data_IF_995536593548
#
_entry.id   IF_995536593548
#
_cell.length_a   1.000
_cell.length_b   1.000
_cell.length_c   1.000
_cell.angle_alpha   90.00
_cell.angle_beta   90.00
_cell.angle_gamma   90.00
#
_symmetry.space_group_name_H-M   'P 1'
#
loop_
_entity.id
_entity.type
_entity.pdbx_description
1 polymer ?
#
# COMPACT_ATOMS: atom_id res chain seq x y z
N UNK A 1 -28.59 27.47 -9.15
CA UNK A 1 -28.68 27.59 -10.45
C UNK A 1 -29.85 25.76 -9.75
N UNK A 2 -30.51 26.08 -11.25
CA UNK A 2 -31.93 25.10 -11.02
C UNK A 2 -31.69 23.95 -10.95
N UNK A 3 -32.24 22.82 -10.17
CA UNK A 3 -32.33 21.35 -10.39
C UNK A 3 -32.24 21.33 -11.35
N UNK A 4 -31.52 20.25 -12.38
CA UNK A 4 -31.72 19.36 -13.15
C UNK A 4 -32.43 18.72 -13.01
N UNK A 5 -33.71 18.16 -14.02
CA UNK A 5 -34.97 16.95 -13.99
C UNK A 5 -34.10 15.98 -13.38
N UNK A 6 -34.83 15.26 -12.52
CA UNK A 6 -34.96 13.55 -11.93
C UNK A 6 -33.78 12.83 -13.61
N UNK A 7 -32.75 12.97 -13.60
CA UNK A 7 -32.66 12.07 -15.00
C UNK A 7 -32.35 10.76 -14.08
N UNK A 8 -33.18 9.36 -15.08
CA UNK A 8 -33.39 8.40 -15.03
C UNK A 8 -32.23 7.30 -14.64
N UNK A 9 -31.93 7.23 -13.82
CA UNK A 9 -30.04 6.18 -13.29
C UNK A 9 -29.84 5.68 -14.63
N UNK A 10 -29.03 5.25 -14.92
CA UNK A 10 -28.43 4.91 -15.56
C UNK A 10 -28.81 2.98 -15.68
N UNK A 11 -29.14 2.33 -16.80
CA UNK A 11 -29.20 0.36 -16.19
C UNK A 11 -28.11 0.41 -15.14
N UNK A 12 -26.91 0.27 -16.09
CA UNK A 12 -25.49 0.04 -14.98
C UNK A 12 -25.38 0.54 -13.50
N UNK A 13 -26.48 1.75 -13.45
CA UNK A 13 -26.42 2.61 -12.03
C UNK A 13 -27.30 2.00 -11.21
N UNK A 14 -27.91 1.37 -11.88
CA UNK A 14 -29.52 0.42 -11.00
C UNK A 14 -28.92 -1.19 -10.89
N UNK A 15 -28.27 -1.65 -11.75
CA UNK A 15 -27.43 -3.16 -11.35
C UNK A 15 -26.50 -3.27 -10.65
N UNK A 16 -25.58 -2.03 -10.64
CA UNK A 16 -24.52 -1.62 -9.65
C UNK A 16 -25.44 -1.87 -7.70
N UNK A 17 -26.41 -0.63 -7.54
CA UNK A 17 -27.38 -0.71 -6.46
C UNK A 17 -27.64 -2.32 -6.27
N UNK A 18 -28.37 -2.77 -7.05
CA UNK A 18 -29.07 -4.14 -7.19
C UNK A 18 -28.03 -5.37 -6.73
N UNK A 19 -27.00 -5.06 -7.28
CA UNK A 19 -25.64 -6.14 -6.53
C UNK A 19 -25.01 -5.79 -5.03
N UNK A 20 -25.35 -4.83 -4.89
CA UNK A 20 -24.33 -4.24 -3.33
C UNK A 20 -25.86 -4.63 -2.15
N UNK A 21 -27.04 -4.69 -2.59
CA UNK A 21 -28.08 -4.56 -2.37
C UNK A 21 -28.70 -6.29 -2.10
N UNK A 22 -28.27 -6.77 -2.95
CA UNK A 22 -28.01 -9.03 -2.77
C UNK A 22 -26.58 -8.76 -2.07
N UNK A 23 -25.85 -8.30 -1.53
CA UNK A 23 -24.44 -8.44 -0.87
C UNK A 23 -24.54 -8.25 0.40
N UNK A 24 -25.78 -7.54 0.62
CA UNK A 24 -25.99 -7.05 2.14
C UNK A 24 -27.20 -7.80 2.69
N UNK A 25 -28.29 -8.10 1.93
CA UNK A 25 -28.87 -9.44 2.10
C UNK A 25 -28.76 -11.08 2.02
N UNK A 26 -27.50 -11.25 1.67
CA UNK A 26 -26.57 -12.16 1.58
C UNK A 26 -26.08 -12.06 3.09
N UNK A 27 -25.75 -11.03 3.89
CA UNK A 27 -24.93 -10.83 4.50
C UNK A 27 -26.25 -11.17 6.13
N UNK A 28 -26.97 -10.26 5.74
CA UNK A 28 -28.16 -10.97 6.24
C UNK A 28 -28.29 -12.15 6.75
N UNK A 29 -28.82 -13.09 5.27
CA UNK A 29 -28.93 -13.99 5.66
C UNK A 29 -28.39 -15.02 6.16
N UNK A 30 -27.03 -14.73 5.94
CA UNK A 30 -26.11 -15.38 6.86
C UNK A 30 -26.01 -15.37 8.16
N UNK A 31 -26.20 -13.93 8.55
CA UNK A 31 -26.42 -13.65 10.02
C UNK A 31 -27.54 -14.96 10.83
N UNK A 32 -28.23 -14.15 10.21
CA UNK A 32 -29.60 -14.95 10.68
C UNK A 32 -29.93 -16.09 10.41
N UNK A 33 -29.33 -17.16 9.78
CA UNK A 33 -28.80 -18.68 9.59
C UNK A 33 -28.15 -18.71 10.81
N UNK A 34 -26.94 -18.34 11.06
CA UNK A 34 -25.94 -18.74 12.29
C UNK A 34 -26.77 -18.73 13.40
N UNK A 35 -27.63 -16.98 13.84
CA UNK A 35 -28.10 -16.88 14.53
C UNK A 35 -29.37 -17.80 15.40
N UNK A 36 -30.05 -18.66 13.92
CA UNK A 36 -30.90 -19.20 14.19
C UNK A 36 -30.64 -20.61 14.61
N UNK A 37 -29.63 -21.17 13.78
CA UNK A 37 -28.77 -22.29 14.51
C UNK A 37 -28.16 -22.44 15.75
N UNK A 38 -27.55 -21.36 15.99
CA UNK A 38 -26.91 -20.81 17.02
C UNK A 38 -27.74 -21.82 18.29
N UNK A 39 -28.89 -20.54 18.06
CA UNK A 39 -30.27 -20.50 19.40
C UNK A 39 -30.89 -22.25 19.63
N UNK A 40 -30.73 -22.96 17.90
CA UNK A 40 -31.33 -23.84 18.20
C UNK A 40 -30.44 -25.58 17.87
N UNK A 41 -30.21 -25.85 19.45
CA UNK A 41 -29.05 -26.82 19.73
C UNK A 41 -28.76 -27.96 18.89
N UNK A 42 -30.12 -28.60 18.89
CA UNK A 42 -29.91 -30.03 17.61
C UNK A 42 -29.65 -29.90 16.41
N UNK A 43 -29.67 -28.54 15.57
CA UNK A 43 -29.22 -28.41 14.60
C UNK A 43 -27.34 -27.64 14.39
N UNK A 44 -27.19 -27.70 15.57
CA UNK A 44 -25.84 -27.04 15.49
C UNK A 44 -25.02 -28.70 15.43
N UNK A 45 -25.29 -29.50 15.36
CA UNK A 45 -24.63 -30.90 15.12
C UNK A 45 -24.93 -31.67 13.88
N UNK A 46 -25.72 -30.92 12.57
CA UNK A 46 -26.32 -31.70 11.18
C UNK A 46 -24.78 -31.29 9.92
N UNK A 47 -24.97 -31.92 9.26
CA UNK A 47 -24.38 -31.62 8.60
C UNK A 47 -24.52 -30.95 7.66
N UNK A 48 -23.72 -29.79 7.38
CA UNK A 48 -23.96 -28.19 6.01
C UNK A 48 -23.82 -28.50 4.72
N UNK A 49 -25.07 -28.00 4.45
CA UNK A 49 -24.77 -28.66 2.97
C UNK A 49 -23.94 -27.29 1.96
N UNK A 50 -23.75 -27.93 0.58
CA UNK A 50 -22.55 -26.81 0.16
C UNK A 50 -23.31 -25.27 0.24
N UNK A 51 -24.16 -25.06 -0.11
CA UNK A 51 -25.45 -24.00 -0.09
C UNK A 51 -25.29 -23.00 1.07
N UNK A 52 -25.29 -24.15 2.25
CA UNK A 52 -25.40 -23.13 3.55
C UNK A 52 -23.58 -23.16 3.99
N UNK A 53 -22.60 -23.76 3.45
CA UNK A 53 -21.11 -23.57 3.88
C UNK A 53 -21.00 -21.82 3.23
N UNK A 54 -21.83 -21.39 1.56
CA UNK A 54 -21.64 -20.35 0.82
C UNK A 54 -22.35 -19.05 1.71
N UNK A 55 -23.36 -19.29 2.22
CA UNK A 55 -24.49 -18.53 3.04
C UNK A 55 -23.73 -18.21 4.07
N UNK A 56 -22.84 -19.35 5.04
CA UNK A 56 -22.20 -18.90 6.16
C UNK A 56 -20.95 -18.08 6.25
N UNK A 57 -20.62 -17.97 4.58
CA UNK A 57 -19.37 -16.85 4.21
C UNK A 57 -19.72 -15.62 4.22
N UNK A 58 -20.77 -15.42 4.45
CA UNK A 58 -21.47 -14.19 4.34
C UNK A 58 -21.79 -13.39 5.50
N UNK A 59 -21.73 -14.36 6.75
CA UNK A 59 -21.87 -14.44 8.45
C UNK A 59 -21.13 -13.06 8.49
N UNK A 60 -21.40 -11.70 8.89
CA UNK A 60 -21.28 -10.96 9.56
C UNK A 60 -20.12 -11.34 10.93
N UNK A 61 -20.94 -11.95 11.94
CA UNK A 61 -20.63 -12.15 13.07
C UNK A 61 -19.78 -13.28 13.27
N UNK A 62 -19.58 -14.23 12.62
CA UNK A 62 -18.50 -15.03 12.23
C UNK A 62 -17.10 -14.57 11.78
N UNK A 63 -17.47 -13.52 10.53
CA UNK A 63 -16.30 -12.68 9.83
C UNK A 63 -15.38 -11.66 10.69
N UNK A 64 -16.80 -10.57 11.41
CA UNK A 64 -15.86 -9.93 12.70
C UNK A 64 -15.45 -10.76 13.74
N UNK A 65 -15.76 -11.91 14.33
CA UNK A 65 -14.72 -12.33 14.94
C UNK A 65 -13.59 -13.05 14.92
N UNK A 66 -13.92 -13.50 13.02
CA UNK A 66 -12.16 -13.99 12.71
C UNK A 66 -11.34 -12.53 12.13
N UNK A 67 -11.95 -11.81 12.19
CA UNK A 67 -11.68 -10.44 11.93
C UNK A 67 -10.79 -10.11 12.90
N UNK A 68 -11.45 -9.73 14.12
CA UNK A 68 -10.98 -10.00 15.47
C UNK A 68 -10.00 -10.75 16.37
N UNK A 69 -9.87 -11.64 15.31
CA UNK A 69 -9.18 -13.15 15.69
C UNK A 69 -7.62 -12.73 16.27
N UNK A 70 -7.14 -12.60 17.39
CA UNK A 70 -5.39 -12.39 17.95
C UNK A 70 -4.65 -13.51 17.72
N UNK A 71 -4.99 -14.66 17.65
CA UNK A 71 -4.96 -15.64 17.43
C UNK A 71 -3.35 -15.48 15.84
N UNK A 72 -2.06 -16.21 16.51
CA UNK A 72 -0.76 -16.19 16.15
C UNK A 72 -0.35 -17.50 15.07
N UNK A 73 -0.34 -17.40 13.81
CA UNK A 73 0.36 -18.53 13.32
C UNK A 73 1.30 -19.15 13.56
N UNK A 74 1.88 -19.87 13.88
CA UNK A 74 3.67 -20.50 13.61
C UNK A 74 4.41 -20.26 12.72
N UNK A 75 5.32 -19.47 12.42
CA UNK A 75 5.75 -19.01 11.15
C UNK A 75 5.87 -17.59 10.70
N UNK A 76 4.89 -16.86 11.44
CA UNK A 76 4.50 -15.30 11.17
C UNK A 76 5.83 -14.60 11.60
N UNK A 77 5.87 -13.25 10.78
CA UNK A 77 6.81 -12.54 11.24
C UNK A 77 5.73 -11.39 12.51
N UNK A 78 5.85 -11.55 13.40
CA UNK A 78 4.74 -10.69 14.27
C UNK A 78 4.89 -8.92 13.96
N UNK A 79 6.18 -9.06 14.25
CA UNK A 79 6.29 -7.66 14.15
C UNK A 79 5.91 -6.78 12.89
N UNK A 80 5.48 -7.50 11.98
CA UNK A 80 5.14 -7.28 10.72
C UNK A 80 3.51 -6.56 10.81
N UNK A 81 2.56 -6.94 11.81
CA UNK A 81 1.72 -6.26 12.10
C UNK A 81 1.89 -4.84 12.25
N UNK A 82 2.34 -4.86 13.54
CA UNK A 82 2.46 -3.62 14.31
C UNK A 82 3.34 -2.40 12.95
N UNK A 83 4.02 -3.07 12.46
CA UNK A 83 4.80 -2.17 11.04
C UNK A 83 3.95 -1.95 10.06
N UNK A 84 2.89 -2.57 10.06
CA UNK A 84 1.85 -2.52 9.11
C UNK A 84 1.02 -1.64 9.46
N UNK A 85 0.47 -1.74 10.30
CA UNK A 85 -0.63 -0.63 11.44
C UNK A 85 -0.19 0.43 11.68
N UNK A 86 0.99 1.00 11.85
CA UNK A 86 1.56 2.12 12.12
C UNK A 86 1.79 3.17 10.49
N UNK A 87 2.16 2.35 9.64
CA UNK A 87 2.57 2.55 8.61
C UNK A 87 1.00 2.78 7.42
N UNK A 88 0.27 2.25 8.33
CA UNK A 88 -1.43 2.50 7.57
C UNK A 88 -2.45 3.69 7.99
N UNK A 89 -1.80 4.44 9.25
CA UNK A 89 -2.64 5.41 10.17
C UNK A 89 -1.12 6.72 9.45
N UNK A 90 -0.17 6.49 9.38
CA UNK A 90 1.12 7.43 8.74
C UNK A 90 0.42 7.83 7.55
N UNK A 91 -0.11 6.60 6.37
CA UNK A 91 -0.02 7.25 4.87
C UNK A 91 -1.15 7.18 4.82
N UNK A 92 -2.32 6.77 6.01
CA UNK A 92 -3.99 7.92 5.77
C UNK A 92 -4.00 9.20 6.20
N UNK A 93 -2.86 9.64 7.31
CA UNK A 93 -3.17 11.03 8.28
C UNK A 93 -2.33 11.93 6.79
N UNK A 94 -1.40 11.41 6.45
CA UNK A 94 -0.81 12.20 4.83
C UNK A 94 -1.66 12.48 3.98
N UNK A 95 -2.07 11.32 3.47
CA UNK A 95 -3.25 11.43 2.47
C UNK A 95 -4.59 12.23 3.17
N UNK A 96 -5.31 12.34 3.67
CA UNK A 96 -6.05 13.27 4.67
C UNK A 96 -5.29 14.71 4.42
N UNK A 97 -3.87 14.79 4.99
CA UNK A 97 -3.51 16.34 4.62
C UNK A 97 -3.43 16.92 3.21
N UNK A 98 -3.29 15.91 2.25
CA UNK A 98 -3.12 16.22 1.10
C UNK A 98 -4.46 16.56 0.35
N UNK A 99 -5.72 15.92 0.92
CA UNK A 99 -6.76 16.28 0.40
C UNK A 99 -7.35 17.46 1.34
N UNK A 100 -7.23 17.62 2.07
CA UNK A 100 -7.32 19.26 3.02
C UNK A 100 -6.54 20.54 2.21
N UNK A 101 -5.82 20.08 1.33
CA UNK A 101 -5.25 21.30 0.63
C UNK A 101 -5.92 21.26 -0.26
N UNK A 102 -7.01 20.84 -0.78
CA UNK A 102 -7.68 21.22 -2.24
C UNK A 102 -9.24 21.63 -1.53
N UNK A 103 -9.18 21.74 0.04
CA UNK A 103 -10.39 22.59 0.52
C UNK A 103 -10.04 23.59 0.41
N UNK A 104 -11.69 24.51 0.48
CA UNK A 104 -11.59 26.33 0.55
C UNK A 104 -11.14 26.50 1.73
N UNK A 105 -10.15 26.73 2.44
CA UNK A 105 -10.14 27.75 3.31
C UNK A 105 -10.11 29.14 3.75
N UNK A 106 -10.86 29.41 4.85
CA UNK A 106 -10.91 31.09 4.97
C UNK A 106 -9.51 31.86 5.12
N UNK A 107 -9.05 31.45 5.98
CA UNK A 107 -7.21 31.55 6.02
C UNK A 107 -6.39 31.19 5.49
N UNK A 108 -6.40 31.12 4.48
CA UNK A 108 -5.40 30.33 2.98
C UNK A 108 -4.13 30.54 3.30
N UNK A 109 -3.64 32.10 4.25
CA UNK A 109 -2.40 32.18 4.41
C UNK A 109 -1.76 31.82 5.88
N UNK A 110 -2.37 31.75 6.93
CA UNK A 110 -2.32 30.86 7.89
C UNK A 110 -2.19 29.33 8.13
N UNK A 111 -3.11 28.58 6.76
CA UNK A 111 -2.70 27.12 6.20
C UNK A 111 -1.24 27.02 5.35
N UNK A 112 -0.91 28.06 4.89
CA UNK A 112 0.25 27.83 4.53
C UNK A 112 1.54 27.94 4.92
N UNK A 113 1.28 29.02 5.99
CA UNK A 113 2.39 29.33 7.15
C UNK A 113 2.27 27.86 7.98
N UNK A 114 1.46 27.52 8.63
CA UNK A 114 1.22 25.93 9.19
C UNK A 114 2.12 24.91 8.57
N UNK A 115 1.52 24.77 7.30
CA UNK A 115 2.34 23.78 6.52
C UNK A 115 3.72 24.19 6.15
N UNK A 116 4.07 25.59 5.80
CA UNK A 116 5.44 25.74 6.11
C UNK A 116 6.35 25.22 6.69
N UNK A 117 6.09 25.25 7.98
CA UNK A 117 6.92 24.86 9.52
C UNK A 117 7.64 23.17 9.04
N UNK A 118 8.61 23.04 9.29
CA UNK A 118 10.02 22.14 9.09
C UNK A 118 8.91 20.65 9.72
N UNK A 119 8.07 20.75 10.88
CA UNK A 119 7.85 19.21 11.34
C UNK A 119 6.43 18.82 10.27
N UNK A 120 5.99 19.64 9.29
CA UNK A 120 4.87 19.16 8.62
C UNK A 120 5.26 18.19 7.72
N UNK A 121 7.13 18.03 7.42
CA UNK A 121 7.73 17.21 6.66
C UNK A 121 6.89 15.51 6.79
N UNK A 122 6.62 15.11 8.13
CA UNK A 122 6.15 14.10 8.34
C UNK A 122 5.13 13.76 7.90
N UNK A 123 3.97 14.96 7.23
CA UNK A 123 2.69 14.83 6.89
C UNK A 123 2.91 14.54 5.10
N UNK A 124 4.13 15.49 4.61
CA UNK A 124 4.14 15.55 3.31
C UNK A 124 5.05 14.31 2.80
N UNK A 125 5.84 13.25 3.27
CA UNK A 125 6.65 12.48 3.16
C UNK A 125 5.63 11.21 3.01
N UNK A 126 4.70 11.48 1.90
CA UNK A 126 3.43 10.13 1.70
C UNK A 126 3.85 9.38 1.40
N UNK A 127 4.83 9.10 0.44
CA UNK A 127 5.59 8.17 -0.53
C UNK A 127 6.78 7.33 0.43
N UNK A 128 7.07 8.03 1.87
CA UNK A 128 7.97 7.03 2.34
C UNK A 128 6.74 5.88 2.98
N UNK A 129 5.88 6.10 3.50
CA UNK A 129 4.76 5.39 4.20
C UNK A 129 4.26 4.16 3.49
N UNK A 130 4.21 4.70 1.48
CA UNK A 130 3.73 3.72 0.82
C UNK A 130 5.25 2.58 0.45
N UNK A 131 6.37 3.49 0.81
CA UNK A 131 7.59 2.16 0.39
C UNK A 131 7.76 1.43 1.56
N UNK A 132 7.02 1.72 2.83
CA UNK A 132 6.96 0.50 3.73
C UNK A 132 6.29 -0.46 3.11
N UNK A 133 5.01 -0.57 2.51
CA UNK A 133 4.22 -1.04 1.99
C UNK A 133 5.11 -1.86 1.06
N UNK A 134 5.54 -1.90 0.13
CA UNK A 134 6.43 -2.21 -0.98
C UNK A 134 7.71 -3.38 -0.41
N UNK A 135 8.41 -2.59 0.59
CA UNK A 135 9.24 -3.33 1.64
C UNK A 135 8.53 -4.38 1.90
N UNK A 136 7.37 -4.73 2.49
CA UNK A 136 6.82 -5.52 3.50
C UNK A 136 6.27 -6.56 2.17
N UNK A 137 5.67 -6.05 1.11
CA UNK A 137 5.42 -6.49 -0.11
C UNK A 137 6.40 -7.87 -0.27
N UNK A 138 7.54 -7.19 -0.78
CA UNK A 138 9.45 -8.23 -1.20
C UNK A 138 9.27 -9.32 -0.32
N UNK A 139 9.48 -8.77 0.77
CA UNK A 139 9.88 -9.32 2.30
C UNK A 139 8.48 -11.25 1.95
N UNK A 140 7.58 -10.58 2.18
CA UNK A 140 6.35 -11.74 2.09
C UNK A 140 6.49 -12.82 1.00
N UNK A 141 6.45 -11.97 -0.40
CA UNK A 141 6.44 -12.74 -1.56
C UNK A 141 8.05 -13.59 -1.35
N UNK A 142 9.40 -13.17 -0.94
CA UNK A 142 10.19 -13.85 -0.94
C UNK A 142 9.71 -15.35 0.26
N UNK A 143 9.46 -14.58 1.16
CA UNK A 143 9.28 -15.67 2.43
C UNK A 143 8.52 -16.83 1.17
N UNK A 144 7.13 -16.45 1.05
CA UNK A 144 6.19 -17.20 0.70
C UNK A 144 6.75 -18.21 -0.52
N UNK A 145 7.92 -17.54 -1.73
CA UNK A 145 8.34 -18.14 -2.53
C UNK A 145 9.81 -19.52 -2.19
N UNK A 146 10.47 -18.66 -1.50
CA UNK A 146 11.38 -19.54 -0.94
C UNK A 146 11.18 -20.71 -0.08
N UNK A 147 9.84 -20.60 1.00
CA UNK A 147 9.46 -21.79 1.80
C UNK A 147 8.64 -22.76 0.29
N UNK A 148 8.24 -22.40 -0.68
CA UNK A 148 7.94 -23.11 -1.59
C UNK A 148 8.71 -24.19 -2.91
N UNK A 149 9.80 -23.02 -2.81
CA UNK A 149 10.87 -23.38 -3.39
C UNK A 149 11.71 -24.81 -2.72
N UNK A 150 11.69 -24.32 -1.43
CA UNK A 150 12.75 -25.42 -0.98
C UNK A 150 11.78 -26.68 -0.38
N UNK A 151 10.44 -26.80 -0.38
CA UNK A 151 9.71 -27.99 -0.34
C UNK A 151 9.10 -28.40 -1.45
N UNK A 152 9.58 -28.11 -2.84
CA UNK A 152 8.63 -28.39 -3.98
C UNK A 152 9.86 -28.13 -5.21
N UNK A 153 10.97 -27.72 -4.87
CA UNK A 153 11.91 -27.35 -5.93
C UNK A 153 11.36 -27.01 -7.01
N UNK A 154 10.13 -26.38 -7.05
CA UNK A 154 9.71 -25.27 -8.42
C UNK A 154 8.83 -24.49 -7.83
N UNK A 155 8.11 -23.73 -8.88
CA UNK A 155 7.26 -22.27 -8.83
C UNK A 155 6.00 -22.74 -9.39
N UNK A 156 5.46 -22.92 -8.90
CA UNK A 156 3.87 -23.38 -10.21
C UNK A 156 3.62 -21.51 -10.54
N UNK A 157 3.81 -21.02 -11.51
CA UNK A 157 3.38 -19.90 -11.91
C UNK A 157 2.04 -19.53 -11.86
N UNK A 158 1.45 -20.26 -12.16
CA UNK A 158 0.00 -20.72 -13.21
C UNK A 158 -0.92 -20.24 -11.12
N UNK A 159 -0.32 -20.95 -10.34
CA UNK A 159 -1.22 -21.14 -9.27
C UNK A 159 -0.52 -20.05 -8.47
N UNK A 160 0.43 -19.67 -8.55
CA UNK A 160 1.27 -17.91 -7.79
C UNK A 160 0.73 -17.14 -8.31
N UNK A 161 0.32 -16.69 -9.91
CA UNK A 161 -0.62 -15.21 -10.07
C UNK A 161 -1.95 -15.82 -9.88
N UNK A 162 -2.67 -16.91 -9.95
CA UNK A 162 -4.13 -16.62 -10.13
C UNK A 162 -4.98 -16.94 -8.84
N UNK A 163 -3.86 -17.37 -7.58
CA UNK A 163 -4.24 -17.28 -5.63
C UNK A 163 -4.48 -15.64 -5.60
N UNK A 164 -3.34 -15.25 -5.94
CA UNK A 164 -3.51 -13.59 -5.58
C UNK A 164 -4.53 -12.58 -6.50
N UNK A 165 -4.76 -13.03 -7.90
CA UNK A 165 -5.67 -12.53 -8.55
C UNK A 165 -7.13 -12.78 -7.70
N UNK A 166 -7.33 -14.27 -7.47
CA UNK A 166 -8.65 -14.25 -6.69
C UNK A 166 -8.70 -13.30 -5.61
N UNK A 167 -7.53 -13.08 -5.07
CA UNK A 167 -7.57 -12.40 -3.79
C UNK A 167 -7.78 -10.89 -3.42
N UNK A 168 -7.35 -10.32 -4.55
CA UNK A 168 -7.11 -9.17 -4.97
C UNK A 168 -8.19 -8.19 -5.68
N UNK A 169 -8.39 -9.17 -6.81
CA UNK A 169 -9.00 -8.97 -7.62
C UNK A 169 -10.69 -8.83 -7.26
N UNK A 170 -11.83 -9.08 -6.89
CA UNK A 170 -12.88 -9.21 -6.38
C UNK A 170 -12.88 -7.97 -5.19
N UNK A 171 -12.32 -7.74 -4.92
CA UNK A 171 -12.41 -6.32 -3.87
C UNK A 171 -11.93 -5.53 -4.52
N UNK A 172 -11.23 -5.38 -5.48
CA UNK A 172 -11.01 -4.14 -6.59
C UNK A 172 -12.30 -3.90 -7.42
N UNK A 173 -12.78 -4.87 -7.95
CA UNK A 173 -13.76 -4.67 -8.83
C UNK A 173 -15.04 -4.34 -8.14
N UNK A 174 -15.65 -4.98 -6.79
CA UNK A 174 -16.39 -4.04 -6.22
C UNK A 174 -15.99 -2.61 -6.01
N UNK A 175 -15.17 -2.18 -5.43
CA UNK A 175 -14.62 -0.62 -5.00
C UNK A 175 -14.93 0.02 -6.82
N UNK A 176 -14.54 -0.32 -7.51
CA UNK A 176 -14.14 0.22 -8.76
C UNK A 176 -15.87 0.49 -9.72
N UNK A 177 -16.74 -0.32 -8.92
CA UNK A 177 -18.12 -0.33 -9.91
C UNK A 177 -18.60 0.80 -8.64
N UNK A 178 -18.49 0.16 -7.44
CA UNK A 178 -19.40 1.49 -6.19
C UNK A 178 -18.43 2.72 -6.75
N UNK A 179 -17.59 3.08 -6.69
CA UNK A 179 -17.03 4.43 -7.14
C UNK A 179 -17.22 4.89 -8.51
N UNK A 180 -17.70 4.68 -9.48
CA UNK A 180 -18.05 4.43 -10.78
C UNK A 180 -19.61 4.63 -10.84
N UNK A 181 -20.56 4.21 -10.05
CA UNK A 181 -22.37 4.38 -10.16
C UNK A 181 -22.64 4.43 -8.88
N UNK A 182 -22.78 4.04 -7.32
CA UNK A 182 -23.28 4.74 -6.45
C UNK A 182 -22.34 5.62 -5.50
N UNK A 183 -21.36 5.84 -5.38
CA UNK A 183 -20.56 7.00 -4.63
C UNK A 183 -21.43 8.32 -5.23
N UNK A 184 -21.20 8.52 -6.75
CA UNK A 184 -22.02 9.79 -7.03
C UNK A 184 -23.28 10.44 -6.76
N UNK A 185 -24.08 9.13 -6.40
CA UNK A 185 -25.63 9.15 -6.18
C UNK A 185 -25.79 9.52 -4.92
N UNK A 186 -24.85 8.98 -3.61
CA UNK A 186 -24.98 9.37 -1.96
C UNK A 186 -24.41 10.70 -1.63
N UNK A 187 -24.46 11.90 -2.47
CA UNK A 187 -24.30 12.79 -1.85
C UNK A 187 -24.70 14.12 -2.73
N UNK A 188 -24.80 15.63 -2.25
CA UNK A 188 -25.10 16.51 -3.07
C UNK A 188 -24.07 17.71 -2.56
N UNK A 189 -23.31 17.99 -2.77
CA UNK A 189 -22.19 19.18 -2.61
C UNK A 189 -21.44 20.14 -3.33
N UNK A 190 -21.31 21.36 -3.46
CA UNK A 190 -20.53 22.01 -4.18
C UNK A 190 -19.49 21.45 -4.82
N UNK A 191 -18.87 20.98 -4.24
CA UNK A 191 -17.26 20.12 -4.50
C UNK A 191 -17.72 19.18 -5.26
N UNK A 192 -18.75 18.12 -4.99
CA UNK A 192 -19.39 16.73 -5.26
C UNK A 192 -18.80 16.43 -7.05
N UNK A 193 -19.11 17.42 -8.01
CA UNK A 193 -19.06 17.60 -9.28
C UNK A 193 -17.43 17.53 -9.72
N UNK A 194 -16.80 18.31 -9.04
CA UNK A 194 -15.56 18.16 -9.09
C UNK A 194 -14.75 17.14 -8.90
N UNK A 195 -15.18 16.59 -7.65
CA UNK A 195 -14.04 15.96 -7.29
C UNK A 195 -14.99 14.37 -7.68
N UNK A 196 -16.32 13.92 -7.04
CA UNK A 196 -16.43 12.52 -7.08
C UNK A 196 -17.36 12.14 -8.78
N UNK A 197 -17.92 13.06 -9.23
CA UNK A 197 -18.78 12.97 -10.63
C UNK A 197 -17.32 12.91 -11.50
N UNK A 198 -16.26 13.54 -11.40
CA UNK A 198 -15.20 13.88 -12.07
C UNK A 198 -14.34 12.33 -12.17
N UNK A 199 -14.59 11.69 -10.72
CA UNK A 199 -13.68 10.32 -10.78
C UNK A 199 -14.40 9.23 -11.35
N UNK A 200 -15.94 9.32 -10.85
CA UNK A 200 -16.91 8.09 -11.49
C UNK A 200 -16.92 8.36 -12.74
N UNK A 201 -17.10 9.63 -13.97
CA UNK A 201 -16.79 9.51 -15.04
C UNK A 201 -15.44 9.15 -16.09
N UNK A 202 -14.14 9.22 -15.18
CA UNK A 202 -12.50 8.47 -15.54
C UNK A 202 -12.90 7.02 -15.31
N UNK A 203 -13.54 6.84 -14.14
CA UNK A 203 -13.72 5.02 -14.48
C UNK A 203 -14.42 4.72 -15.15
N UNK A 204 -15.60 5.11 -15.78
CA UNK A 204 -16.55 4.33 -16.46
C UNK A 204 -15.61 4.90 -17.93
N UNK A 205 -14.66 5.27 -18.06
CA UNK A 205 -13.54 4.87 -19.27
C UNK A 205 -12.66 4.26 -18.97
N UNK A 206 -11.88 4.00 -18.42
CA UNK A 206 -10.45 3.15 -17.86
C UNK A 206 -10.53 2.76 -16.99
N UNK A 207 -12.03 1.82 -16.27
CA UNK A 207 -12.31 0.94 -14.95
C UNK A 207 -11.15 -0.45 -15.60
N UNK A 208 -11.51 -0.72 -16.56
CA UNK A 208 -10.79 -2.28 -17.24
C UNK A 208 -8.60 -2.63 -16.54
N UNK A 209 -8.15 -0.92 -16.87
CA UNK A 209 -7.15 -0.97 -16.48
C UNK A 209 -6.87 -0.95 -14.96
N UNK A 210 -7.91 -0.98 -14.21
CA UNK A 210 -7.35 -1.35 -12.90
C UNK A 210 -7.80 -2.33 -12.53
N UNK A 211 -8.72 -3.43 -13.02
CA UNK A 211 -8.84 -4.81 -13.13
C UNK A 211 -7.40 -5.71 -13.44
N UNK A 212 -7.28 -4.63 -14.94
CA UNK A 212 -5.81 -5.67 -14.89
C UNK A 212 -4.74 -5.09 -14.30
N UNK A 213 -4.59 -4.16 -13.48
CA UNK A 213 -3.55 -3.44 -12.70
C UNK A 213 -2.36 -2.80 -13.51
N UNK A 214 -2.64 -2.33 -14.76
CA UNK A 214 -2.06 -1.79 -15.88
C UNK A 214 -2.05 0.12 -15.60
N UNK A 215 -3.36 0.66 -14.94
CA UNK A 215 -3.32 2.13 -14.79
C UNK A 215 -1.56 3.49 -14.51
N UNK A 216 -0.81 2.12 -13.95
CA UNK A 216 0.17 2.77 -13.36
C UNK A 216 1.10 3.50 -14.61
N UNK A 217 0.90 2.85 -15.87
CA UNK A 217 1.34 3.15 -17.04
C UNK A 217 0.83 4.17 -17.79
N UNK A 218 -0.63 5.01 -17.14
CA UNK A 218 -1.05 5.73 -18.07
C UNK A 218 -1.17 7.58 -17.34
N UNK A 219 -1.57 7.75 -18.03
CA UNK A 219 -1.50 9.52 -17.44
C UNK A 219 -2.59 9.36 -16.37
N UNK A 220 -1.65 10.30 -15.09
CA UNK A 220 -1.86 10.01 -13.97
C UNK A 220 -3.39 10.80 -13.76
N UNK A 221 -3.90 11.92 -14.07
CA UNK A 221 -5.18 12.61 -14.34
C UNK A 221 -6.13 11.64 -15.17
N UNK A 222 -6.09 10.41 -15.94
CA UNK A 222 -6.82 9.38 -16.50
C UNK A 222 -7.09 8.70 -15.80
N UNK A 223 -6.45 8.56 -14.29
CA UNK A 223 -6.23 7.40 -13.68
C UNK A 223 -8.16 6.73 -12.71
N UNK A 224 -8.96 5.67 -13.14
CA UNK A 224 -10.08 5.69 -12.35
C UNK A 224 -9.83 5.50 -10.67
N UNK A 225 -9.22 4.92 -9.94
CA UNK A 225 -8.76 5.03 -8.60
C UNK A 225 -7.44 5.47 -8.43
N UNK A 226 -7.07 6.96 -8.08
CA UNK A 226 -5.40 7.09 -8.07
C UNK A 226 -5.41 6.56 -6.79
N UNK A 227 -5.19 6.27 -5.72
CA UNK A 227 -5.37 5.80 -4.59
C UNK A 227 -4.80 4.33 -4.83
N UNK A 228 -5.28 3.06 -6.13
CA UNK A 228 -5.06 1.98 -6.34
C UNK A 228 -3.88 1.26 -6.72
N UNK A 229 -2.81 2.98 -6.94
CA UNK A 229 -1.59 2.85 -7.66
C UNK A 229 -0.78 1.84 -6.89
N UNK A 230 -0.89 1.89 -5.88
CA UNK A 230 0.00 0.81 -4.81
C UNK A 230 -0.18 -0.56 -5.05
N UNK A 231 -1.24 -1.14 -4.85
CA UNK A 231 -2.16 -2.53 -5.43
C UNK A 231 -1.13 -2.36 -7.14
N UNK A 232 -1.45 -1.75 -7.39
CA UNK A 232 -0.56 -2.15 -9.01
C UNK A 232 0.37 -2.27 -9.15
N UNK A 233 1.39 -1.59 -8.44
CA UNK A 233 3.09 -1.86 -8.02
C UNK A 233 3.26 -3.29 -7.53
N UNK A 234 1.95 -3.63 -6.54
CA UNK A 234 2.30 -4.77 -5.78
C UNK A 234 2.13 -5.69 -6.65
N UNK A 235 1.32 -5.90 -7.14
CA UNK A 235 0.69 -6.78 -8.49
C UNK A 235 2.20 -6.71 -9.65
N UNK A 236 2.63 -5.95 -10.16
CA UNK A 236 3.47 -5.93 -11.36
C UNK A 236 5.30 -6.53 -10.57
N UNK A 237 5.01 -5.83 -9.10
CA UNK A 237 6.39 -6.47 -9.01
C UNK A 237 6.11 -7.86 -8.25
N UNK A 238 5.32 -8.55 -7.82
CA UNK A 238 4.80 -9.80 -7.60
C UNK A 238 4.75 -10.90 -8.97
N UNK A 239 4.89 -9.96 -9.87
CA UNK A 239 5.11 -11.01 -11.28
C UNK A 239 6.54 -10.97 -11.40
N UNK A 240 7.20 -9.95 -11.51
CA UNK A 240 8.65 -10.22 -11.28
C UNK A 240 9.37 -11.04 -10.25
N UNK A 241 8.75 -11.43 -9.22
CA UNK A 241 9.04 -11.78 -8.22
C UNK A 241 10.21 -13.25 -7.96
N UNK A 242 9.25 -14.04 -9.28
CA UNK A 242 10.07 -15.25 -9.54
C UNK A 242 11.09 -15.29 -10.02
N UNK A 243 11.30 -14.01 -10.72
CA UNK A 243 12.72 -13.62 -12.13
C UNK A 243 13.93 -13.69 -10.84
N UNK A 244 13.57 -12.63 -9.87
CA UNK A 244 14.11 -12.25 -8.36
C UNK A 244 14.70 -13.00 -7.65
N UNK A 245 13.46 -14.25 -7.02
CA UNK A 245 13.79 -15.05 -5.85
C UNK A 245 14.43 -16.14 -6.17
N UNK A 246 14.68 -16.75 -7.74
CA UNK A 246 14.77 -18.10 -8.34
C UNK A 246 15.96 -17.95 -8.05
N UNK A 247 16.84 -17.02 -8.69
CA UNK A 247 18.39 -16.76 -8.71
C UNK A 247 19.15 -17.15 -7.13
N UNK A 248 18.32 -16.26 -6.66
CA UNK A 248 18.68 -15.95 -5.08
C UNK A 248 18.52 -17.47 -4.11
N UNK A 249 17.32 -18.24 -4.32
CA UNK A 249 17.01 -19.53 -4.50
C UNK A 249 18.31 -20.50 -4.34
N UNK A 250 18.77 -20.38 -5.89
CA UNK A 250 19.60 -21.55 -6.79
C UNK A 250 20.91 -21.10 -6.45
N UNK A 251 21.75 -19.76 -6.73
CA UNK A 251 23.10 -19.40 -6.35
C UNK A 251 22.44 -18.26 -5.84
N UNK A 252 22.90 -17.84 -4.04
CA UNK A 252 22.76 -17.31 -3.49
C UNK A 252 23.46 -15.69 -3.74
N UNK A 253 25.25 -15.80 -4.07
CA UNK A 253 25.60 -14.25 -4.93
C UNK A 253 25.67 -14.65 -5.93
N UNK A 254 25.02 -14.91 -7.06
CA UNK A 254 24.23 -14.35 -7.61
C UNK A 254 22.62 -13.60 -8.07
N UNK A 255 21.64 -14.20 -7.15
CA UNK A 255 20.59 -13.20 -7.04
C UNK A 255 20.68 -11.92 -6.23
N UNK A 256 21.70 -12.02 -5.22
CA UNK A 256 22.09 -10.88 -4.47
C UNK A 256 22.45 -9.82 -5.59
N UNK A 257 23.63 -10.48 -6.00
CA UNK A 257 24.21 -9.70 -7.28
C UNK A 257 22.96 -9.01 -8.08
N UNK A 258 22.53 -9.83 -8.64
CA UNK A 258 20.82 -9.45 -9.02
C UNK A 258 20.06 -8.05 -8.65
N UNK A 259 19.69 -8.43 -7.66
CA UNK A 259 18.97 -7.68 -6.59
C UNK A 259 19.78 -6.55 -6.47
N UNK A 260 20.88 -6.39 -5.95
CA UNK A 260 21.91 -5.03 -5.87
C UNK A 260 21.95 -4.22 -7.13
N UNK A 261 22.27 -5.05 -8.63
CA UNK A 261 22.11 -4.45 -10.18
C UNK A 261 20.34 -3.80 -10.15
N UNK A 262 19.20 -4.60 -10.19
CA UNK A 262 18.24 -3.90 -10.38
C UNK A 262 17.79 -2.13 -8.95
N UNK A 263 17.96 -2.92 -7.60
CA UNK A 263 18.03 -1.62 -6.88
C UNK A 263 19.20 -0.44 -7.59
N UNK A 264 20.02 -0.37 -7.72
CA UNK A 264 20.86 0.42 -7.94
C UNK A 264 20.56 0.91 -9.38
N UNK A 265 19.91 0.72 -10.15
CA UNK A 265 19.28 0.85 -11.77
C UNK A 265 18.27 1.58 -11.51
N UNK A 266 17.01 0.82 -10.51
CA UNK A 266 16.02 1.74 -10.19
C UNK A 266 16.06 3.09 -9.12
N UNK A 267 16.84 3.14 -8.31
CA UNK A 267 17.68 4.54 -7.84
C UNK A 267 18.09 5.31 -9.13
N UNK A 268 19.15 5.06 -9.74
CA UNK A 268 19.34 5.69 -10.97
C UNK A 268 18.41 6.44 -11.61
N UNK A 269 17.64 5.58 -11.97
CA UNK A 269 16.11 5.82 -12.73
C UNK A 269 15.80 7.24 -12.17
N UNK A 270 15.22 6.68 -10.87
CA UNK A 270 14.76 7.58 -10.29
C UNK A 270 15.12 9.17 -10.10
N UNK A 271 16.69 9.45 -9.52
CA UNK A 271 17.20 10.24 -10.00
C UNK A 271 17.98 11.34 -11.28
N UNK A 272 17.68 10.35 -12.59
CA UNK A 272 17.79 10.50 -13.34
C UNK A 272 16.64 11.72 -14.46
N UNK A 273 15.48 10.59 -14.16
CA UNK A 273 13.80 11.29 -14.26
C UNK A 273 13.94 12.66 -13.36
N UNK A 274 13.89 12.71 -12.36
CA UNK A 274 13.77 13.52 -11.51
C UNK A 274 14.51 15.12 -11.43
N UNK A 275 16.05 14.97 -12.41
CA UNK A 275 16.64 15.76 -12.24
C UNK A 275 16.52 15.82 -13.97
N UNK A 276 16.05 15.45 -15.01
CA UNK A 276 15.99 15.88 -16.09
C UNK A 276 14.52 16.79 -16.34
N UNK A 277 13.38 16.27 -15.80
CA UNK A 277 12.11 16.21 -15.93
C UNK A 277 11.65 17.23 -14.89
N UNK A 278 13.00 18.42 -14.03
CA UNK A 278 13.00 18.81 -13.47
C UNK A 278 11.78 18.69 -11.72
N UNK A 279 11.24 17.54 -11.25
CA UNK A 279 10.65 17.02 -10.64
C UNK A 279 10.92 17.07 -8.81
N UNK A 280 9.41 16.98 -8.34
CA UNK A 280 9.68 17.23 -6.82
C UNK A 280 8.58 16.12 -5.94
N UNK A 281 9.07 15.40 -5.05
CA UNK A 281 8.32 14.56 -4.39
C UNK A 281 7.51 15.08 -3.12
N UNK A 282 8.69 15.81 -2.61
CA UNK A 282 8.37 16.83 -1.53
C UNK A 282 7.34 17.93 -2.29
N UNK A 283 6.20 18.20 -1.78
CA UNK A 283 5.45 19.56 -2.56
C UNK A 283 5.90 20.87 -1.23
N UNK A 284 6.50 22.00 -2.04
CA UNK A 284 7.33 22.56 -1.50
C UNK A 284 5.88 24.14 -1.95
N UNK A 285 6.51 25.01 -1.10
CA UNK A 285 5.62 26.36 -1.51
C UNK A 285 5.70 27.13 -3.28
N UNK A 286 4.40 26.97 -3.11
CA UNK A 286 4.42 27.58 -4.64
C UNK A 286 4.46 26.75 -5.65
N UNK A 287 4.84 25.30 -5.66
CA UNK A 287 4.93 24.09 -6.20
C UNK A 287 3.06 23.91 -7.56
N UNK A 288 3.42 23.62 -8.68
CA UNK A 288 2.14 23.39 -9.44
C UNK A 288 1.64 22.41 -9.82
N UNK A 289 0.32 22.43 -9.62
CA UNK A 289 -0.54 21.35 -9.58
C UNK A 289 -0.17 20.12 -10.66
N UNK A 290 0.17 20.80 -11.96
CA UNK A 290 0.99 20.09 -13.21
C UNK A 290 2.35 19.30 -12.96
N UNK A 291 2.63 19.76 -11.91
CA UNK A 291 4.29 19.44 -11.91
C UNK A 291 3.89 17.95 -10.31
N UNK A 292 3.02 18.48 -9.90
CA UNK A 292 2.31 17.00 -8.67
C UNK A 292 1.81 15.88 -9.70
N UNK A 293 1.26 15.96 -10.55
CA UNK A 293 1.00 15.42 -11.34
C UNK A 293 2.05 14.64 -11.84
N UNK A 294 2.75 15.50 -12.80
CA UNK A 294 3.57 14.87 -13.54
C UNK A 294 5.09 14.22 -12.58
N UNK A 295 4.95 14.32 -11.47
CA UNK A 295 5.93 13.94 -10.62
C UNK A 295 5.41 12.55 -10.13
N UNK A 296 4.31 12.23 -9.89
CA UNK A 296 3.27 11.15 -9.47
C UNK A 296 3.29 10.56 -10.96
N UNK A 297 3.34 10.61 -12.08
CA UNK A 297 3.06 9.95 -13.40
C UNK A 297 4.57 8.88 -13.72
N UNK A 298 5.27 10.17 -13.56
CA UNK A 298 7.13 10.01 -14.03
C UNK A 298 7.68 9.48 -13.32
N UNK A 299 7.57 9.31 -11.88
CA UNK A 299 8.49 8.79 -10.63
C UNK A 299 7.26 7.84 -10.03
N UNK A 300 6.96 8.49 -9.06
CA UNK A 300 5.72 7.71 -7.95
C UNK A 300 5.05 6.62 -7.71
N UNK A 301 4.46 6.13 -9.28
CA UNK A 301 3.54 5.41 -9.35
C UNK A 301 3.96 4.14 -10.40
N UNK A 302 5.31 4.48 -10.93
CA UNK A 302 5.62 3.62 -11.74
C UNK A 302 6.07 1.93 -10.76
N UNK A 303 6.37 1.09 -11.30
CA UNK A 303 6.98 -0.15 -10.47
C UNK A 303 8.73 -0.17 -10.61
N UNK A 304 8.82 0.12 -11.40
CA UNK A 304 10.65 0.01 -11.81
C UNK A 304 11.00 1.16 -10.95
N UNK A 305 10.81 2.66 -10.55
CA UNK A 305 10.95 3.23 -9.52
C UNK A 305 10.97 2.74 -8.13
N UNK A 306 10.40 1.82 -7.95
CA UNK A 306 9.74 1.66 -6.57
C UNK A 306 11.11 0.14 -6.39
N UNK A 307 10.85 -0.17 -7.35
CA UNK A 307 11.67 -1.65 -7.48
C UNK A 307 13.02 -1.76 -6.35
N UNK A 308 13.64 -0.30 -6.19
CA UNK A 308 15.19 -0.55 -5.04
C UNK A 308 14.57 -0.86 -3.32
N UNK A 309 13.31 -0.71 -3.60
CA UNK A 309 12.64 -0.36 -2.22
C UNK A 309 11.91 -2.48 -1.96
N UNK A 310 11.37 -2.46 -2.88
CA UNK A 310 11.03 -3.74 -3.27
C UNK A 310 12.28 -5.16 -3.01
N UNK A 311 13.50 -4.94 -3.86
CA UNK A 311 14.48 -5.91 -3.20
C UNK A 311 15.02 -5.79 -2.36
N UNK A 312 14.98 -4.60 -1.50
CA UNK A 312 15.45 -4.51 -0.28
C UNK A 312 14.48 -5.60 0.87
N UNK A 313 13.26 -5.64 0.63
CA UNK A 313 12.20 -6.69 1.38
C UNK A 313 12.31 -7.93 0.61
N UNK A 314 12.89 -8.04 -0.77
CA UNK A 314 13.59 -9.62 -0.92
C UNK A 314 14.70 -9.92 -0.24
N UNK A 315 15.60 -8.77 0.17
CA UNK A 315 16.41 -9.57 0.62
C UNK A 315 16.39 -9.93 2.14
N UNK A 316 15.63 -8.83 3.03
CA UNK A 316 15.27 -9.08 4.84
C UNK A 316 14.88 -10.69 3.71
N UNK A 317 13.43 -10.85 3.48
CA UNK A 317 12.75 -12.04 3.62
C UNK A 317 13.92 -13.32 3.34
N UNK A 318 15.07 -13.92 2.81
CA UNK A 318 15.54 -13.92 2.65
C UNK A 318 16.64 -14.62 3.83
N UNK A 319 17.30 -13.47 4.21
CA UNK A 319 17.57 -13.28 5.92
C UNK A 319 17.25 -14.09 6.56
N UNK A 320 15.85 -13.62 6.97
CA UNK A 320 14.77 -14.13 7.92
C UNK A 320 14.55 -16.12 7.26
N UNK A 321 14.22 -16.39 6.37
CA UNK A 321 13.92 -17.61 5.79
C UNK A 321 15.41 -18.53 6.18
N UNK A 322 16.76 -18.09 5.75
CA UNK A 322 17.86 -18.86 6.20
C UNK A 322 18.00 -18.80 7.31
N UNK A 323 18.06 -17.80 7.94
CA UNK A 323 18.40 -17.97 9.98
C UNK A 323 17.49 -17.76 10.87
N UNK A 324 17.58 -18.99 11.28
CA UNK A 324 15.66 -18.98 11.82
C UNK A 324 16.57 -18.14 13.48
N UNK A 325 17.70 -18.53 13.75
CA UNK A 325 18.56 -17.64 15.24
C UNK A 325 19.48 -16.84 14.60
N UNK A 326 20.03 -15.07 14.60
CA UNK A 326 20.66 -14.62 14.30
C UNK A 326 21.63 -14.30 15.14
N UNK A 327 22.91 -14.78 15.72
CA UNK A 327 23.92 -14.08 16.83
C UNK A 327 24.41 -12.60 17.10
N UNK A 328 22.80 -11.86 17.28
CA UNK A 328 23.38 -10.43 17.52
C UNK A 328 24.33 -10.26 18.61
N UNK A 329 25.35 -9.34 18.67
CA UNK A 329 26.20 -9.25 20.05
C UNK A 329 25.48 -7.64 20.10
N UNK A 330 24.91 -7.37 21.06
CA UNK A 330 24.78 -6.32 21.72
C UNK A 330 24.81 -4.56 20.96
N UNK A 331 26.30 -5.01 20.89
CA UNK A 331 27.49 -3.98 20.37
C UNK A 331 26.69 -3.65 18.47
N UNK A 332 26.85 -4.75 17.43
CA UNK A 332 25.82 -4.85 16.75
C UNK A 332 24.57 -4.18 16.48
N UNK A 333 23.85 -4.84 17.68
CA UNK A 333 22.45 -3.93 17.93
C UNK A 333 21.97 -3.28 17.49
N UNK A 334 23.24 -2.32 19.27
CA UNK A 334 23.26 -1.14 19.32
C UNK A 334 23.45 0.07 17.98
N UNK A 335 24.65 -0.71 16.95
CA UNK A 335 24.93 -0.44 15.78
C UNK A 335 24.01 0.53 14.43
N UNK A 336 23.00 -1.14 14.67
CA UNK A 336 22.42 -1.43 13.64
C UNK A 336 20.71 -0.25 14.28
N UNK A 337 20.69 0.14 15.21
CA UNK A 337 19.66 1.04 15.84
C UNK A 337 20.18 2.39 15.60
N UNK A 338 21.49 2.68 15.96
CA UNK A 338 22.40 4.02 15.82
C UNK A 338 22.08 4.33 14.22
N UNK A 339 22.29 3.11 13.06
CA UNK A 339 21.97 3.76 11.85
C UNK A 339 20.89 4.03 11.37
N UNK A 340 19.69 2.65 11.80
CA UNK A 340 18.16 2.30 11.32
C UNK A 340 17.90 4.06 11.48
N UNK A 341 17.74 4.59 12.95
CA UNK A 341 17.12 6.21 13.85
C UNK A 341 17.73 6.90 12.41
N UNK A 342 19.07 6.94 12.39
CA UNK A 342 19.84 7.99 11.53
C UNK A 342 19.16 8.22 10.22
N UNK A 343 18.97 6.58 9.29
CA UNK A 343 18.19 6.90 8.08
C UNK A 343 16.93 7.48 7.98
N UNK A 344 16.12 6.80 8.88
CA UNK A 344 15.14 6.89 9.46
C UNK A 344 14.44 8.40 9.45
N UNK A 345 15.51 8.95 10.51
CA UNK A 345 15.71 10.52 10.62
C UNK A 345 15.78 11.29 9.42
N UNK A 346 16.79 10.78 8.95
CA UNK A 346 17.41 11.55 7.31
C UNK A 346 16.64 11.59 6.15
N UNK A 347 15.72 10.28 6.27
CA UNK A 347 14.31 10.00 5.05
C UNK A 347 13.27 11.00 5.23
N UNK A 348 12.88 11.41 6.76
CA UNK A 348 11.97 12.33 6.92
C UNK A 348 12.21 13.67 6.86
N UNK A 349 13.37 13.98 7.18
CA UNK A 349 13.60 15.48 8.13
C UNK A 349 14.68 16.02 6.97
N UNK A 350 15.77 15.35 6.38
CA UNK A 350 16.62 15.76 5.56
C UNK A 350 15.96 17.07 4.89
N UNK A 351 14.87 17.15 3.78
CA UNK A 351 13.80 17.80 3.09
C UNK A 351 13.54 19.27 3.77
N UNK A 352 13.86 19.59 5.26
CA UNK A 352 13.55 20.50 6.03
C UNK A 352 13.37 21.95 5.31
N UNK A 353 14.06 22.19 4.52
CA UNK A 353 14.23 23.46 4.50
C UNK A 353 13.02 23.52 3.17
N UNK A 354 13.23 22.45 1.99
CA UNK A 354 12.22 22.53 1.27
C UNK A 354 10.64 22.67 1.85
N UNK A 355 10.50 22.61 2.79
CA UNK A 355 9.47 23.36 3.32
C UNK A 355 9.08 24.75 4.01
N UNK A 356 10.24 25.90 3.73
CA UNK A 356 10.03 26.76 4.13
C UNK A 356 9.76 27.81 2.71
N UNK A 357 8.63 28.94 3.15
CA UNK A 357 7.98 29.73 2.13
C UNK A 357 9.21 30.59 1.37
N UNK A 358 10.27 30.84 1.34
CA UNK A 358 11.29 31.86 0.58
C UNK A 358 12.30 30.35 -0.30
N UNK A 359 11.95 28.95 0.00
CA UNK A 359 12.58 28.11 -0.51
C UNK A 359 12.51 28.19 -2.35
N UNK A 360 13.26 27.97 -3.00
CA UNK A 360 13.87 28.05 -4.46
C UNK A 360 14.28 26.51 -4.54
N UNK A 361 13.56 26.05 -6.07
CA UNK A 361 13.45 24.91 -6.23
C UNK A 361 14.74 24.89 -6.49
N UNK A 362 15.23 23.36 -6.19
CA UNK A 362 16.97 23.04 -6.72
C UNK A 362 16.71 21.48 -7.46
N UNK A 363 16.97 21.51 -8.57
CA UNK A 363 16.64 20.30 -8.95
C UNK A 363 17.49 18.62 -8.53
N UNK A 364 18.82 19.18 -7.90
CA UNK A 364 19.48 18.46 -7.89
C UNK A 364 19.20 17.64 -6.46
N UNK A 365 19.12 18.74 -5.58
CA UNK A 365 18.26 18.04 -4.09
C UNK A 365 17.31 17.28 -4.14
N UNK A 366 16.01 17.80 -5.23
CA UNK A 366 14.85 17.03 -5.35
C UNK A 366 15.60 15.34 -5.79
N UNK A 367 16.50 15.20 -6.95
CA UNK A 367 16.79 14.18 -7.06
C UNK A 367 17.65 13.04 -6.39
N UNK A 368 18.45 14.00 -5.62
CA UNK A 368 18.90 13.20 -4.90
C UNK A 368 18.02 12.62 -3.32
N UNK A 369 17.05 13.84 -2.94
CA UNK A 369 16.03 12.99 -2.31
C UNK A 369 15.83 11.96 -2.77
N UNK A 370 15.22 11.78 -3.97
CA UNK A 370 14.40 10.67 -3.93
C UNK A 370 14.96 9.62 -4.79
N UNK A 371 16.24 9.65 -4.52
CA UNK A 371 17.37 8.49 -4.88
C UNK A 371 17.58 7.55 -3.17
N UNK A 372 17.81 8.76 -2.46
CA UNK A 372 18.50 8.14 -1.13
C UNK A 372 17.02 8.40 0.08
N UNK A 373 16.50 9.12 0.05
CA UNK A 373 14.97 8.47 0.69
C UNK A 373 14.41 7.55 1.44
N UNK A 374 14.08 6.76 -0.11
CA UNK A 374 13.15 5.43 -0.01
C UNK A 374 14.55 4.57 0.36
N UNK A 375 15.70 4.22 0.03
CA UNK A 375 16.88 3.36 0.84
C UNK A 375 17.02 4.26 2.14
N UNK A 376 17.47 5.06 2.65
CA UNK A 376 17.00 5.05 3.94
C UNK A 376 16.03 4.80 4.98
N UNK A 377 14.82 5.33 4.04
CA UNK A 377 13.65 4.56 4.90
C UNK A 377 13.44 2.98 5.15
N UNK A 378 14.20 2.32 4.14
CA UNK A 378 13.83 0.85 3.97
C UNK A 378 14.69 0.32 4.53
N UNK A 379 15.88 1.22 5.20
CA UNK A 379 17.05 0.49 5.93
C UNK A 379 16.29 0.35 7.54
N UNK A 380 15.93 1.47 7.50
CA UNK A 380 15.14 2.06 8.89
C UNK A 380 14.19 1.02 9.16
N UNK A 381 13.08 0.67 8.24
CA UNK A 381 11.66 0.01 8.55
C UNK A 381 12.51 -1.17 8.66
N UNK A 382 13.25 -2.15 7.55
CA UNK A 382 14.00 -3.67 7.47
C UNK A 382 14.55 -3.32 8.78
N UNK A 383 15.34 -2.54 9.42
CA UNK A 383 15.91 -2.96 10.95
C UNK A 383 14.95 -3.06 12.01
N UNK A 384 14.06 -2.60 11.67
CA UNK A 384 13.25 -2.51 12.77
C UNK A 384 12.54 -3.88 13.08
N UNK A 385 12.01 -4.23 11.47
CA UNK A 385 11.47 -5.66 11.33
C UNK A 385 12.91 -6.91 11.83
N UNK A 386 13.98 -6.39 11.50
CA UNK A 386 15.10 -7.75 11.92
C UNK A 386 15.26 -7.98 12.98
N UNK A 387 15.37 -6.49 13.93
CA UNK A 387 15.36 -6.68 15.33
C UNK A 387 14.36 -6.79 15.96
N UNK A 388 13.47 -6.61 15.49
CA UNK A 388 12.45 -6.93 16.53
C UNK A 388 12.17 -9.03 15.90
N UNK A 389 12.21 -9.59 14.75
CA UNK A 389 11.96 -10.75 14.53
C UNK A 389 13.06 -11.58 15.74
N UNK A 390 14.61 -11.27 15.64
CA UNK A 390 15.38 -12.33 16.59
C UNK A 390 15.57 -11.38 17.92
N UNK A 391 13.91 -10.58 18.31
CA UNK A 391 14.40 -10.00 19.78
C UNK A 391 15.19 -8.98 20.22
N UNK A 392 16.18 -8.58 19.65
CA UNK A 392 16.78 -7.17 19.99
C UNK A 392 16.26 -6.01 19.78
N UNK A 393 14.76 -6.00 19.59
CA UNK A 393 13.83 -4.34 19.72
C UNK A 393 13.72 -4.25 21.20
N UNK A 394 13.54 -5.08 22.34
CA UNK A 394 13.41 -4.57 23.49
C UNK A 394 11.59 -4.01 24.00
N UNK A 395 11.65 -3.14 24.45
CA UNK A 395 10.12 -2.37 25.02
C UNK A 395 9.77 -2.04 23.18
N UNK A 396 10.22 -1.49 22.30
CA UNK A 396 9.74 -1.32 20.48
C UNK A 396 9.53 -2.81 20.00
N UNK A 397 10.23 -3.62 20.30
CA UNK A 397 9.60 -5.28 19.61
C UNK A 397 8.10 -5.36 20.23
N UNK A 398 8.30 -5.31 21.67
CA UNK A 398 6.80 -5.80 22.08
C UNK A 398 5.97 -5.10 21.55
N UNK A 399 6.04 -3.70 21.69
CA UNK A 399 4.97 -2.98 20.95
C UNK A 399 4.42 -3.50 19.28
N UNK A 400 5.31 -3.49 18.63
CA UNK A 400 4.91 -3.97 17.16
C UNK A 400 4.42 -5.47 17.43
N UNK A 401 4.80 -6.25 18.65
CA UNK A 401 4.50 -7.74 18.37
C UNK A 401 2.84 -7.46 19.17
N UNK A 402 2.51 -5.97 19.82
CA UNK A 402 1.31 -6.46 20.28
C UNK A 402 -0.11 -7.08 20.17
N UNK A 403 -0.74 -7.58 20.78
CA UNK A 403 -1.55 -8.48 20.37
C UNK A 403 -3.06 -7.50 20.49
N UNK A 404 -2.99 -6.68 21.50
CA UNK A 404 -4.76 -6.06 21.55
C UNK A 404 -4.78 -5.72 23.01
#
# INVERSE_FOLDING_TARGET
HTADPLTVPSLATVSACVFFVAVVLLCLLGTITEMWRTCNTEKKYVGVSRFQQLVDAFCVRRNVRRLLDMTCAQGDVHALHGVRALNAMALLLSHKQMALLFLPFINRTQVAQLIGRSWSMVGRAASLYTDSFILLSGLLTALSLLRELSKRNRINLADFVLNRLIRLTPSLAALVVFCTFVLPSLGSGPLWGLLVTKYATLCQQHWWRNLLFIHNYYPFDQMCLTHSHQVAIDMQLYLAAPLLVYPLWWRPRLGLSILLGVAVWSSVLRYSVVLSEQLSTVVYFGIPISQLFRTAQKTYILPSHRATVYCLGVVLGYLIHHHHSFPLSRMTAAVGWVVGISCGLLAVFAPYHMSWQGYVYNAQEAALYNMLAPLSWSIFVGWVIFASHYGCAGWFGQVLTWRG
#
